data_IF_750201748050
#
_entry.id   IF_750201748050
#
_cell.length_a   1.000
_cell.length_b   1.000
_cell.length_c   1.000
_cell.angle_alpha   90.00
_cell.angle_beta   90.00
_cell.angle_gamma   90.00
#
_symmetry.space_group_name_H-M   'P 1'
#
loop_
_entity.id
_entity.type
_entity.pdbx_description
1 polymer ?
#
# COMPACT_ATOMS: atom_id res chain seq x y z
N UNK A 1 -7.50 -0.34 19.58
CA UNK A 1 -7.99 -1.50 18.30
C UNK A 1 -9.95 -2.06 18.33
N UNK A 2 -10.34 -2.77 19.66
CA UNK A 2 -11.75 -3.02 19.80
C UNK A 2 -12.52 -1.54 19.29
N UNK A 3 -11.94 -0.37 19.71
CA UNK A 3 -12.95 0.52 20.11
C UNK A 3 -13.26 0.72 18.55
N UNK A 4 -12.00 0.64 17.55
CA UNK A 4 -12.49 1.15 16.19
C UNK A 4 -13.16 -0.21 15.49
N UNK A 5 -12.82 -0.74 16.07
CA UNK A 5 -14.50 -2.10 15.17
C UNK A 5 -15.66 -1.77 15.45
N UNK A 6 -15.64 -1.74 16.92
CA UNK A 6 -16.91 -1.44 17.49
C UNK A 6 -17.86 -0.61 16.81
N UNK A 7 -16.91 0.90 16.88
CA UNK A 7 -17.45 1.84 15.84
C UNK A 7 -18.02 2.03 14.34
N UNK A 8 -17.71 0.85 14.12
CA UNK A 8 -17.25 0.00 12.18
C UNK A 8 -18.50 -0.61 12.19
N UNK A 9 -19.59 -1.11 13.47
CA UNK A 9 -20.19 -2.57 13.31
C UNK A 9 -21.56 -2.03 14.27
N UNK A 10 -21.45 -1.35 15.11
CA UNK A 10 -22.62 -1.00 16.33
C UNK A 10 -23.56 -0.08 16.48
N UNK A 11 -22.95 1.06 15.95
CA UNK A 11 -24.29 1.97 15.98
C UNK A 11 -24.90 2.72 14.63
N UNK A 12 -25.88 1.62 13.42
CA UNK A 12 -26.95 2.87 12.85
C UNK A 12 -27.67 1.87 11.86
N UNK A 13 -28.66 1.02 12.41
CA UNK A 13 -29.69 0.87 11.96
C UNK A 13 -31.02 1.92 11.81
N UNK A 14 -30.16 3.39 11.64
CA UNK A 14 -31.15 4.37 11.15
C UNK A 14 -30.96 4.52 10.03
N UNK A 15 -32.10 4.98 8.97
CA UNK A 15 -32.60 5.17 7.89
C UNK A 15 -31.24 6.11 7.36
N UNK A 16 -30.45 6.01 6.99
CA UNK A 16 -29.50 6.72 6.37
C UNK A 16 -30.29 7.64 5.02
N UNK A 17 -30.76 8.74 5.22
CA UNK A 17 -30.69 9.08 3.26
C UNK A 17 -29.17 9.32 3.01
N UNK A 18 -29.09 8.22 2.01
CA UNK A 18 -27.83 8.16 1.32
C UNK A 18 -27.56 9.41 0.81
N UNK A 19 -26.45 9.64 1.85
CA UNK A 19 -26.15 10.71 0.84
C UNK A 19 -24.24 10.46 0.03
N UNK A 20 -24.65 10.78 -1.15
CA UNK A 20 -24.25 10.57 -2.11
C UNK A 20 -22.62 11.19 -1.56
N UNK A 21 -21.73 10.14 -1.36
CA UNK A 21 -20.42 10.28 -1.08
C UNK A 21 -19.45 9.74 -2.43
N UNK A 22 -18.26 10.82 -2.77
CA UNK A 22 -16.83 10.56 -3.42
C UNK A 22 -16.40 9.03 -3.30
N UNK A 23 -16.03 8.01 -3.88
CA UNK A 23 -15.38 6.78 -3.60
C UNK A 23 -13.30 7.01 -4.11
N UNK A 24 -13.23 7.44 -3.66
CA UNK A 24 -11.14 7.41 -4.08
C UNK A 24 -10.60 5.60 -3.44
N UNK A 25 -10.64 5.37 -4.98
CA UNK A 25 -9.87 3.95 -5.16
C UNK A 25 -9.05 3.86 -4.96
N UNK A 26 -7.80 4.29 -3.73
CA UNK A 26 -6.05 4.14 -4.01
C UNK A 26 -5.04 2.87 -3.91
N UNK A 27 -5.17 1.99 -5.16
CA UNK A 27 -4.33 0.76 -5.47
C UNK A 27 -5.25 0.22 -6.64
N UNK A 28 -5.96 0.77 -7.73
CA UNK A 28 -6.20 -0.10 -9.01
C UNK A 28 -6.67 1.65 -9.68
N UNK A 29 -6.17 1.79 -11.09
CA UNK A 29 -5.88 2.37 -12.05
C UNK A 29 -7.27 3.92 -11.06
N UNK A 30 -6.53 4.89 -11.59
CA UNK A 30 -7.79 6.10 -11.61
C UNK A 30 -8.71 6.17 -12.07
N UNK A 31 -9.93 6.07 -11.28
CA UNK A 31 -11.37 6.30 -11.85
C UNK A 31 -12.14 6.19 -10.81
N UNK A 32 -13.21 7.07 -10.56
CA UNK A 32 -14.68 6.78 -9.71
C UNK A 32 -14.41 7.90 -8.48
N UNK A 33 -14.27 8.93 -8.30
CA UNK A 33 -14.95 9.85 -7.67
C UNK A 33 -16.25 10.56 -9.33
N UNK A 34 -16.93 10.98 -8.57
CA UNK A 34 -18.28 11.76 -9.19
C UNK A 34 -17.56 13.09 -9.36
N UNK A 35 -16.74 13.27 -10.40
CA UNK A 35 -16.49 14.80 -10.37
C UNK A 35 -17.48 16.11 -10.84
N UNK A 36 -18.52 15.72 -10.71
CA UNK A 36 -19.86 16.52 -10.74
C UNK A 36 -20.53 16.88 -9.46
N UNK A 37 -20.46 16.38 -9.09
CA UNK A 37 -20.77 17.02 -7.42
C UNK A 37 -19.98 18.28 -6.96
N UNK A 38 -20.88 19.36 -7.22
CA UNK A 38 -20.52 20.90 -7.38
C UNK A 38 -19.94 20.97 -5.79
N UNK A 39 -20.04 20.56 -4.86
CA UNK A 39 -19.86 20.80 -3.13
C UNK A 39 -18.30 20.05 -3.02
N UNK A 40 -18.04 18.75 -3.57
CA UNK A 40 -16.55 18.20 -3.16
C UNK A 40 -15.69 19.20 -4.29
N UNK A 41 -16.30 19.38 -5.64
CA UNK A 41 -15.44 19.92 -6.68
C UNK A 41 -14.98 21.05 -6.12
N UNK A 42 -15.50 21.64 -5.62
CA UNK A 42 -15.74 23.86 -4.93
C UNK A 42 -14.34 23.72 -4.11
N UNK A 43 -14.55 22.82 -2.71
CA UNK A 43 -13.58 22.55 -1.71
C UNK A 43 -12.42 22.20 -2.23
N UNK A 44 -12.30 20.84 -2.61
CA UNK A 44 -11.14 20.26 -3.30
C UNK A 44 -10.35 21.01 -4.07
N UNK A 45 -10.45 21.90 -5.25
CA UNK A 45 -9.93 23.17 -5.77
C UNK A 45 -8.84 24.28 -5.39
N UNK A 46 -9.91 24.51 -4.01
CA UNK A 46 -9.32 26.04 -3.44
C UNK A 46 -8.58 25.41 -2.19
N UNK A 47 -8.64 24.03 -1.97
CA UNK A 47 -8.17 23.63 -0.98
C UNK A 47 -6.22 23.26 -1.27
N UNK A 48 -6.46 22.55 -2.70
CA UNK A 48 -5.14 22.17 -3.53
C UNK A 48 -4.98 23.47 -3.92
N UNK A 49 -5.50 24.74 -4.55
CA UNK A 49 -4.45 25.80 -4.81
C UNK A 49 -3.87 26.29 -3.40
N UNK A 50 -4.71 26.26 -2.17
CA UNK A 50 -4.07 26.49 -0.79
C UNK A 50 -2.60 26.03 -0.82
N UNK A 51 -2.62 24.42 -0.84
CA UNK A 51 -1.61 23.91 -0.63
C UNK A 51 -0.42 24.36 -1.82
N UNK A 52 -1.09 24.07 -2.99
CA UNK A 52 0.15 24.87 -3.96
C UNK A 52 0.77 26.27 -3.68
N UNK A 53 -0.26 27.10 -3.10
CA UNK A 53 0.46 28.26 -2.76
C UNK A 53 1.76 27.97 -1.97
N UNK A 54 1.54 27.59 -0.82
CA UNK A 54 2.62 26.71 0.25
C UNK A 54 3.70 26.22 -0.26
N UNK A 55 3.34 25.66 -1.12
CA UNK A 55 4.78 24.41 -1.65
C UNK A 55 5.46 25.23 -2.92
N UNK A 56 4.89 26.30 -3.48
CA UNK A 56 5.50 27.39 -4.23
C UNK A 56 6.77 28.34 -3.46
N UNK A 57 5.80 28.61 -2.15
CA UNK A 57 6.57 29.73 -1.16
C UNK A 57 7.77 28.44 -0.38
N UNK A 58 7.27 27.60 -0.13
CA UNK A 58 9.05 27.00 0.07
C UNK A 58 9.55 26.63 -0.87
N UNK A 59 9.79 26.12 -2.12
CA UNK A 59 10.14 26.05 -3.29
C UNK A 59 10.97 27.78 -3.64
N UNK A 60 10.88 28.59 -3.48
CA UNK A 60 10.85 30.48 -3.03
C UNK A 60 12.03 30.14 -2.28
N UNK A 61 11.97 30.22 -1.12
CA UNK A 61 12.80 30.15 0.20
C UNK A 61 13.81 29.45 -0.22
N UNK A 62 13.03 28.16 -0.29
CA UNK A 62 14.73 27.44 -0.66
C UNK A 62 15.86 27.62 -1.58
N UNK A 63 15.33 28.06 -3.10
CA UNK A 63 15.70 28.48 -4.07
C UNK A 63 16.63 30.06 -3.18
N UNK A 64 16.48 31.18 -3.16
CA UNK A 64 16.75 32.32 -2.35
C UNK A 64 17.98 31.81 -1.44
N UNK A 65 17.64 30.89 -0.44
CA UNK A 65 19.02 30.40 0.53
C UNK A 65 19.77 30.20 -0.39
N UNK A 66 19.81 29.23 -1.11
CA UNK A 66 20.56 28.38 -2.17
C UNK A 66 21.37 29.19 -3.04
N UNK A 67 20.80 30.39 -2.83
CA UNK A 67 21.50 31.83 -3.68
C UNK A 67 22.58 32.95 -3.12
N UNK A 68 22.27 32.28 -2.23
CA UNK A 68 23.68 33.03 -0.65
C UNK A 68 24.52 32.20 -0.65
N UNK A 69 24.78 31.04 -0.94
CA UNK A 69 25.70 30.23 -1.21
C UNK A 69 26.84 30.27 -2.17
N UNK A 70 28.39 30.80 -2.47
CA UNK A 70 28.97 30.61 -3.41
C UNK A 70 28.80 29.35 -4.55
N UNK A 71 28.61 29.68 -5.72
CA UNK A 71 28.04 28.60 -6.50
C UNK A 71 28.39 28.69 -8.27
N UNK A 72 28.56 28.18 -8.88
CA UNK A 72 29.19 28.36 -10.59
C UNK A 72 28.36 29.45 -10.66
N UNK A 73 28.67 29.95 -12.16
CA UNK A 73 27.84 30.75 -13.34
C UNK A 73 26.86 30.21 -13.87
N UNK A 74 26.84 28.89 -14.25
CA UNK A 74 25.77 28.00 -14.55
C UNK A 74 24.65 27.96 -13.94
N UNK A 75 25.25 26.63 -12.61
CA UNK A 75 23.94 26.80 -11.61
C UNK A 75 23.39 27.76 -11.34
N UNK A 76 23.81 29.49 -11.19
CA UNK A 76 23.49 30.57 -10.47
C UNK A 76 22.86 31.09 -11.53
N UNK A 77 22.66 31.05 -12.73
CA UNK A 77 21.71 30.90 -13.65
C UNK A 77 20.52 30.30 -14.05
N UNK A 78 20.74 29.03 -13.79
CA UNK A 78 19.46 27.92 -13.95
C UNK A 78 18.94 28.21 -12.39
N UNK A 79 18.98 28.76 -11.62
CA UNK A 79 18.29 28.90 -10.18
C UNK A 79 17.39 30.24 -10.72
N UNK A 80 18.54 31.15 -11.15
CA UNK A 80 17.61 32.51 -10.93
C UNK A 80 16.17 32.46 -12.09
N UNK A 81 16.57 31.68 -13.11
CA UNK A 81 15.44 30.94 -14.18
C UNK A 81 14.33 30.06 -13.07
N UNK A 82 14.36 29.60 -12.78
CA UNK A 82 13.39 28.99 -11.63
C UNK A 82 13.39 29.63 -10.61
N UNK A 83 13.83 31.04 -10.00
CA UNK A 83 13.16 31.70 -9.25
C UNK A 83 12.35 32.47 -10.14
N UNK A 84 12.15 32.99 -10.94
CA UNK A 84 11.41 33.96 -11.86
C UNK A 84 10.24 33.12 -12.30
N UNK A 85 10.23 31.56 -12.35
CA UNK A 85 8.99 30.84 -12.84
C UNK A 85 8.22 30.98 -11.66
N UNK A 86 9.09 30.30 -10.58
CA UNK A 86 8.37 30.16 -9.23
C UNK A 86 7.20 31.61 -8.59
N UNK A 87 8.63 32.74 -8.46
CA UNK A 87 7.56 33.66 -8.41
C UNK A 87 6.51 34.68 -9.33
N UNK A 88 6.20 34.18 -10.65
CA UNK A 88 5.52 34.24 -11.51
C UNK A 88 4.40 33.38 -11.20
N UNK A 89 4.47 32.00 -11.09
CA UNK A 89 3.23 31.41 -10.34
C UNK A 89 2.60 31.45 -9.08
N UNK A 90 3.28 32.03 -8.23
CA UNK A 90 2.44 32.83 -7.09
C UNK A 90 1.93 33.26 -7.42
N UNK A 91 2.40 34.66 -7.96
CA UNK A 91 1.38 35.99 -8.36
C UNK A 91 0.14 35.22 -8.74
N UNK A 92 0.60 34.59 -9.80
CA UNK A 92 -0.78 33.91 -10.44
C UNK A 92 -1.78 33.63 -9.24
N UNK A 93 -1.37 32.63 -8.62
CA UNK A 93 -2.08 31.70 -8.09
C UNK A 93 -2.70 32.54 -7.05
N UNK A 94 -1.92 33.98 -6.16
CA UNK A 94 -2.49 34.68 -5.37
C UNK A 94 -3.58 35.58 -5.55
N UNK A 95 -3.40 36.03 -7.04
CA UNK A 95 -4.52 37.09 -7.59
C UNK A 95 -5.71 35.73 -7.98
N UNK A 96 -5.61 34.50 -8.22
CA UNK A 96 -6.67 33.70 -7.89
C UNK A 96 -7.62 33.24 -7.08
N UNK A 97 -6.60 33.20 -5.85
CA UNK A 97 -7.28 32.76 -4.96
C UNK A 97 -7.85 34.27 -3.97
N UNK A 98 -7.36 35.26 -4.05
CA UNK A 98 -7.99 36.67 -3.64
C UNK A 98 -9.45 36.86 -4.29
N UNK A 99 -9.97 36.78 -5.68
CA UNK A 99 -10.59 36.95 -6.58
C UNK A 99 -11.84 36.18 -5.52
N UNK A 100 -11.85 34.68 -4.86
CA UNK A 100 -12.38 33.91 -4.20
C UNK A 100 -13.06 34.35 -3.16
N UNK A 101 -12.26 35.25 -2.44
CA UNK A 101 -12.32 35.93 -1.17
C UNK A 101 -13.77 36.58 -1.13
N UNK A 102 -13.70 37.33 -1.66
CA UNK A 102 -14.78 38.54 -2.32
C UNK A 102 -16.15 37.38 -2.30
N UNK A 103 -17.14 37.93 -1.37
CA UNK A 103 -18.33 37.37 -1.82
C UNK A 103 -18.98 38.12 -2.51
N UNK A 104 -19.03 38.79 -3.64
CA UNK A 104 -20.04 39.64 -4.03
C UNK A 104 -19.19 39.21 -5.66
N UNK A 105 -18.36 38.28 -5.73
CA UNK A 105 -17.85 38.00 -7.34
C UNK A 105 -18.76 36.25 -7.19
N UNK A 106 -18.96 35.99 -8.87
CA UNK A 106 -19.40 34.74 -8.92
C UNK A 106 -18.07 33.99 -8.36
N UNK A 107 -18.20 32.78 -7.44
CA UNK A 107 -16.86 31.85 -7.43
C UNK A 107 -16.69 31.02 -8.44
N UNK A 108 -15.91 31.75 -9.72
CA UNK A 108 -15.56 30.90 -11.00
C UNK A 108 -13.87 30.51 -10.53
N UNK A 109 -14.24 29.18 -10.39
CA UNK A 109 -13.26 27.38 -10.37
C UNK A 109 -12.71 27.32 -11.19
N UNK A 110 -13.08 28.02 -12.46
CA UNK A 110 -12.50 27.06 -13.75
C UNK A 110 -11.37 27.70 -14.04
N UNK A 111 -10.39 28.89 -13.74
CA UNK A 111 -9.35 29.58 -13.50
C UNK A 111 -8.56 29.53 -13.11
N UNK A 112 -8.64 28.82 -11.55
CA UNK A 112 -7.78 28.11 -10.87
C UNK A 112 -7.26 26.81 -11.19
N UNK A 113 -8.65 26.28 -11.81
CA UNK A 113 -8.52 24.59 -12.62
C UNK A 113 -7.70 25.05 -14.16
N UNK A 114 -7.48 26.05 -14.59
CA UNK A 114 -6.90 25.83 -15.73
C UNK A 114 -5.55 26.01 -15.20
N UNK A 115 -5.23 27.09 -14.32
CA UNK A 115 -3.90 27.25 -13.69
C UNK A 115 -2.78 25.80 -13.54
N UNK A 116 -3.98 25.28 -12.78
CA UNK A 116 -3.31 24.20 -11.82
C UNK A 116 -3.22 22.96 -13.03
N UNK A 117 -4.29 22.81 -13.99
CA UNK A 117 -3.70 21.75 -14.75
C UNK A 117 -2.91 21.79 -15.71
N UNK A 118 -2.32 23.15 -15.89
CA UNK A 118 -1.18 23.65 -17.18
C UNK A 118 0.01 23.36 -16.63
N UNK A 119 -0.04 24.05 -14.95
CA UNK A 119 1.15 24.29 -14.72
C UNK A 119 1.68 23.00 -13.84
N UNK A 120 0.78 22.15 -13.24
CA UNK A 120 1.35 21.06 -12.58
C UNK A 120 1.65 19.67 -12.58
N UNK A 121 1.71 19.45 -14.33
CA UNK A 121 1.81 18.53 -15.00
C UNK A 121 3.09 17.34 -14.34
N UNK A 122 3.97 17.82 -14.22
CA UNK A 122 5.31 17.27 -13.90
C UNK A 122 5.59 16.63 -12.28
N UNK A 123 4.31 17.64 -11.24
CA UNK A 123 4.34 17.37 -10.01
C UNK A 123 3.41 16.09 -9.68
N UNK A 124 2.98 15.16 -10.86
CA UNK A 124 1.95 14.33 -10.42
C UNK A 124 2.64 13.12 -9.69
N UNK A 125 3.86 13.04 -10.56
CA UNK A 125 4.88 11.97 -10.16
C UNK A 125 4.92 12.45 -8.59
N UNK A 126 5.85 13.78 -7.87
CA UNK A 126 5.93 13.86 -6.87
C UNK A 126 4.69 14.12 -6.10
N UNK A 127 3.56 14.64 -6.19
CA UNK A 127 2.10 14.08 -5.42
C UNK A 127 2.07 13.07 -5.26
N UNK A 128 2.00 12.28 -6.10
CA UNK A 128 1.98 10.30 -5.65
C UNK A 128 2.89 10.01 -4.69
N UNK A 129 3.75 10.55 -4.58
CA UNK A 129 5.66 10.48 -3.60
C UNK A 129 4.90 11.07 -2.41
N UNK A 130 4.76 12.48 -2.65
CA UNK A 130 4.33 12.93 -1.06
C UNK A 130 2.78 13.02 -0.17
N UNK A 131 1.88 12.12 -1.33
CA UNK A 131 0.49 12.04 -0.98
C UNK A 131 -0.42 13.55 -1.79
N UNK A 132 -1.43 13.15 -1.92
CA UNK A 132 -2.05 14.37 -2.06
C UNK A 132 -3.16 15.25 -0.92
N UNK A 133 -2.51 16.23 -0.80
CA UNK A 133 -3.06 17.51 0.19
C UNK A 133 -4.37 17.41 0.08
N UNK A 134 -5.48 17.07 1.50
CA UNK A 134 -6.45 16.95 2.47
C UNK A 134 -7.22 15.73 1.97
N UNK A 135 -6.28 14.79 1.08
CA UNK A 135 -6.94 13.66 0.84
C UNK A 135 -7.87 12.89 2.37
N UNK A 136 -6.53 12.86 3.02
CA UNK A 136 -6.93 12.22 4.02
C UNK A 136 -8.06 12.96 5.05
N UNK A 137 -8.03 13.92 5.02
CA UNK A 137 -8.45 15.23 5.64
C UNK A 137 -10.51 14.93 5.24
N UNK A 138 -10.57 14.84 4.08
CA UNK A 138 -11.50 13.94 3.24
C UNK A 138 -12.19 13.03 3.60
N UNK A 139 -11.42 12.03 3.71
CA UNK A 139 -11.90 10.82 4.05
C UNK A 139 -12.02 10.59 5.70
N UNK A 140 -11.61 11.51 6.46
CA UNK A 140 -11.82 11.66 8.42
C UNK A 140 -12.96 12.12 8.04
N UNK A 141 -13.51 13.33 7.66
CA UNK A 141 -14.49 14.01 7.65
C UNK A 141 -15.41 13.06 7.19
N UNK A 142 -15.62 12.16 6.24
CA UNK A 142 -16.49 10.79 5.71
C UNK A 142 -17.21 11.64 4.35
N UNK A 143 -16.39 12.75 4.02
CA UNK A 143 -16.49 13.37 2.22
C UNK A 143 -16.59 12.25 1.41
N UNK A 144 -15.44 11.93 1.67
CA UNK A 144 -14.64 10.50 0.45
C UNK A 144 -14.67 9.39 1.30
N UNK A 145 -14.89 8.06 0.64
CA UNK A 145 -15.11 6.60 0.89
C UNK A 145 -13.56 6.12 -0.04
N UNK A 146 -12.71 5.33 1.10
CA UNK A 146 -11.86 4.76 0.27
C UNK A 146 -12.29 3.51 -0.16
N UNK A 147 -11.24 2.77 -0.75
CA UNK A 147 -11.01 1.14 -0.70
C UNK A 147 -9.76 0.56 -0.19
N UNK A 148 -9.38 0.05 0.21
CA UNK A 148 -8.24 0.06 1.17
C UNK A 148 -7.30 0.72 1.54
N UNK A 149 -8.64 1.61 1.98
CA UNK A 149 -7.56 3.10 2.90
C UNK A 149 -6.55 2.81 3.92
N UNK A 150 -6.27 3.95 3.93
CA UNK A 150 -5.19 3.94 5.41
C UNK A 150 -5.30 3.25 6.37
N UNK A 151 -4.43 2.22 6.39
CA UNK A 151 -4.35 0.95 8.16
C UNK A 151 -4.95 0.22 7.13
N UNK A 152 -5.29 0.02 5.88
CA UNK A 152 -5.64 -1.44 5.27
C UNK A 152 -4.53 -2.49 5.13
N UNK A 153 -2.93 -1.84 4.98
CA UNK A 153 -1.78 -2.53 4.85
C UNK A 153 -1.18 -3.35 5.65
N UNK A 154 -1.90 -3.31 6.68
CA UNK A 154 -1.82 -4.38 7.97
C UNK A 154 -2.31 -6.20 8.12
N UNK A 155 -3.38 -5.65 6.94
CA UNK A 155 -4.18 -7.21 6.41
C UNK A 155 -2.79 -7.98 5.66
N UNK A 156 -1.92 -7.14 5.44
CA UNK A 156 -0.67 -7.61 4.21
C UNK A 156 0.43 -8.30 5.31
N UNK A 157 0.34 -7.96 6.50
CA UNK A 157 1.57 -7.72 7.32
C UNK A 157 1.24 -9.43 8.02
N UNK A 158 2.91 -9.92 7.87
CA UNK A 158 2.84 -11.43 7.90
C UNK A 158 2.60 -12.13 9.83
N UNK A 159 2.77 -10.61 10.66
CA UNK A 159 2.33 -11.36 12.03
C UNK A 159 0.88 -11.36 12.23
N UNK A 160 0.16 -10.19 11.41
CA UNK A 160 -1.49 -10.39 11.37
C UNK A 160 -1.64 -11.94 10.88
N UNK A 161 -1.24 -12.55 9.83
CA UNK A 161 -1.57 -13.76 9.33
C UNK A 161 -1.27 -14.79 10.52
N UNK A 162 -0.69 -14.73 11.42
CA UNK A 162 -0.80 -15.81 12.54
C UNK A 162 -2.27 -15.80 13.13
N UNK A 163 -3.15 -14.57 13.10
CA UNK A 163 -4.27 -14.35 13.67
C UNK A 163 -5.47 -14.68 12.90
N UNK A 164 -5.40 -14.91 11.69
CA UNK A 164 -6.64 -15.05 10.48
C UNK A 164 -7.49 -16.52 11.29
N UNK A 165 -6.89 -17.65 11.55
CA UNK A 165 -7.92 -18.56 11.93
C UNK A 165 -8.78 -18.36 13.44
N UNK A 166 -7.98 -17.68 14.06
CA UNK A 166 -8.53 -16.95 15.46
C UNK A 166 -9.39 -16.02 15.19
N UNK A 167 -9.05 -15.52 14.21
CA UNK A 167 -10.38 -14.01 13.36
C UNK A 167 -11.36 -14.85 13.03
N UNK A 168 -11.82 -16.02 12.44
CA UNK A 168 -12.70 -16.41 11.81
C UNK A 168 -13.45 -16.93 12.73
N UNK A 169 -12.89 -17.47 13.91
CA UNK A 169 -13.68 -18.37 14.56
C UNK A 169 -14.27 -17.50 16.03
N UNK A 170 -13.46 -16.46 16.16
CA UNK A 170 -13.83 -15.16 16.83
C UNK A 170 -15.16 -14.28 16.30
N UNK A 171 -14.84 -13.55 15.27
CA UNK A 171 -15.65 -13.06 14.28
C UNK A 171 -17.42 -13.56 13.64
N UNK A 172 -16.69 -14.70 12.97
CA UNK A 172 -17.85 -15.49 11.94
C UNK A 172 -18.27 -16.69 12.80
N UNK A 173 -17.87 -16.87 14.14
CA UNK A 173 -18.34 -18.28 14.96
C UNK A 173 -18.46 -19.49 13.62
N UNK A 174 -17.12 -19.85 12.64
CA UNK A 174 -17.41 -20.59 11.96
C UNK A 174 -15.52 -21.41 12.31
N UNK A 175 -15.47 -22.57 11.78
CA UNK A 175 -14.00 -22.94 11.58
C UNK A 175 -13.45 -22.72 10.19
N UNK A 176 -12.14 -22.63 10.06
CA UNK A 176 -11.72 -22.09 9.02
C UNK A 176 -11.84 -23.24 8.30
N UNK A 177 -11.98 -23.33 6.63
CA UNK A 177 -12.11 -24.51 6.00
C UNK A 177 -10.59 -24.28 5.15
N UNK A 178 -10.01 -23.46 4.84
CA UNK A 178 -8.83 -22.73 5.21
C UNK A 178 -7.78 -22.60 6.17
N UNK A 179 -6.98 -23.46 6.43
CA UNK A 179 -6.54 -23.12 7.42
C UNK A 179 -5.07 -21.99 6.97
N UNK A 180 -4.47 -21.17 7.90
CA UNK A 180 -3.09 -20.80 7.72
C UNK A 180 -2.18 -22.41 7.98
N UNK A 181 -1.05 -21.39 7.62
CA UNK A 181 0.18 -22.69 7.96
C UNK A 181 0.52 -22.78 8.90
N UNK A 182 1.01 -23.35 9.86
CA UNK A 182 1.69 -23.07 11.50
C UNK A 182 2.99 -22.58 11.58
N UNK A 183 2.87 -21.39 12.21
CA UNK A 183 3.66 -20.28 11.86
C UNK A 183 3.59 -19.57 13.13
N UNK A 184 4.87 -19.01 13.94
CA UNK A 184 5.87 -18.88 15.32
C UNK A 184 6.30 -17.58 14.85
N UNK A 185 6.02 -16.61 15.93
CA UNK A 185 6.63 -15.19 15.59
C UNK A 185 7.85 -15.25 17.01
N UNK A 186 9.10 -15.18 16.89
CA UNK A 186 10.14 -15.01 17.55
C UNK A 186 9.76 -14.46 19.04
N UNK A 187 9.09 -13.27 18.87
CA UNK A 187 8.65 -12.04 19.91
C UNK A 187 7.99 -12.59 20.55
N UNK A 188 6.65 -13.47 19.93
CA UNK A 188 5.54 -14.35 21.11
C UNK A 188 6.31 -15.10 21.66
N UNK A 189 7.44 -16.03 21.60
CA UNK A 189 7.67 -17.27 22.13
C UNK A 189 8.93 -16.79 23.00
N UNK A 190 9.16 -18.20 23.73
CA UNK A 190 10.66 -18.40 23.85
C UNK A 190 11.65 -18.19 23.39
N UNK A 191 12.75 -16.96 23.27
CA UNK A 191 13.36 -16.73 21.97
C UNK A 191 14.41 -17.80 22.02
N UNK A 192 15.07 -17.88 23.23
CA UNK A 192 16.22 -19.34 22.83
C UNK A 192 15.78 -20.58 22.45
N UNK A 193 14.47 -21.00 23.32
CA UNK A 193 13.91 -22.11 22.54
C UNK A 193 13.67 -22.45 21.52
N UNK A 194 13.25 -21.22 20.70
CA UNK A 194 12.56 -21.65 19.38
C UNK A 194 13.80 -21.50 18.47
N UNK A 195 14.84 -20.56 19.03
CA UNK A 195 16.64 -20.94 17.74
C UNK A 195 16.74 -21.96 17.67
N UNK A 196 16.39 -22.56 19.03
CA UNK A 196 17.41 -24.12 19.19
C UNK A 196 16.63 -24.85 18.52
N UNK A 197 15.58 -24.77 18.42
CA UNK A 197 14.24 -25.86 17.55
C UNK A 197 14.57 -25.70 15.70
N UNK A 198 14.94 -24.16 15.86
CA UNK A 198 14.62 -24.17 14.90
C UNK A 198 16.32 -24.28 13.91
N UNK A 199 17.51 -24.01 14.68
CA UNK A 199 18.91 -24.22 14.19
C UNK A 199 19.83 -24.56 14.87
N UNK A 200 19.40 -25.31 15.94
CA UNK A 200 19.77 -26.43 16.32
C UNK A 200 20.25 -27.64 16.07
N UNK A 201 18.93 -28.59 15.70
CA UNK A 201 18.22 -29.39 15.12
C UNK A 201 18.67 -29.46 13.86
N UNK A 202 19.72 -30.40 12.65
CA UNK A 202 20.04 -30.01 11.25
C UNK A 202 18.52 -30.55 10.39
N UNK A 203 18.03 -31.58 10.98
CA UNK A 203 16.58 -32.28 10.48
C UNK A 203 15.62 -30.77 10.34
N UNK A 204 15.63 -29.98 11.09
CA UNK A 204 14.66 -28.69 11.53
C UNK A 204 14.41 -27.80 10.28
N UNK A 205 15.78 -27.58 9.58
CA UNK A 205 15.83 -26.95 8.39
C UNK A 205 15.16 -27.59 7.34
N UNK A 206 14.62 -29.08 7.34
CA UNK A 206 14.15 -29.48 5.92
C UNK A 206 12.58 -29.37 6.07
N UNK A 207 12.25 -28.70 7.12
CA UNK A 207 10.81 -28.37 7.27
C UNK A 207 10.67 -26.75 7.41
N UNK A 208 11.22 -26.43 7.34
CA UNK A 208 10.86 -24.81 8.15
C UNK A 208 11.61 -23.77 6.97
N UNK A 209 10.19 -22.65 7.13
CA UNK A 209 10.61 -21.36 6.45
C UNK A 209 11.06 -20.47 7.52
N UNK A 210 12.10 -19.36 7.53
CA UNK A 210 12.12 -18.65 7.81
C UNK A 210 11.63 -17.37 7.30
N UNK A 211 10.83 -16.30 7.36
CA UNK A 211 10.62 -14.86 6.91
C UNK A 211 10.68 -13.66 7.76
N UNK A 212 11.01 -12.62 7.22
CA UNK A 212 11.06 -11.23 7.90
C UNK A 212 9.51 -10.61 7.56
N UNK A 213 9.02 -10.26 8.40
CA UNK A 213 8.06 -9.28 8.72
C UNK A 213 7.33 -8.34 7.57
N UNK A 214 8.57 -7.06 7.55
CA UNK A 214 8.34 -5.74 6.59
C UNK A 214 9.42 -6.48 5.15
N UNK A 215 9.72 -7.47 5.06
CA UNK A 215 10.49 -7.63 4.02
C UNK A 215 9.97 -7.79 2.47
N UNK A 216 9.53 -7.04 1.26
CA UNK A 216 8.86 -7.04 0.56
C UNK A 216 9.72 -7.96 -0.16
N UNK A 217 9.13 -8.84 -1.28
CA UNK A 217 10.16 -9.29 -2.36
C UNK A 217 10.48 -11.17 -1.80
N UNK A 218 11.55 -11.55 -2.62
CA UNK A 218 11.47 -12.75 -2.28
C UNK A 218 12.83 -13.00 -1.67
N UNK A 219 13.60 -11.85 -1.33
CA UNK A 219 14.93 -11.93 -0.67
C UNK A 219 14.82 -11.81 1.31
N UNK A 220 13.71 -11.57 1.74
CA UNK A 220 13.80 -11.90 2.55
C UNK A 220 13.20 -12.99 3.61
N UNK A 221 12.95 -14.28 2.86
CA UNK A 221 12.61 -15.51 2.92
C UNK A 221 13.36 -16.46 2.61
N UNK A 222 13.59 -17.16 3.89
CA UNK A 222 14.54 -18.42 3.65
C UNK A 222 13.81 -19.43 3.70
N UNK A 223 13.71 -20.86 2.46
CA UNK A 223 13.23 -21.68 2.78
C UNK A 223 14.59 -22.77 2.80
N UNK A 224 14.55 -23.82 4.00
CA UNK A 224 14.97 -24.18 4.80
C UNK A 224 15.48 -25.76 3.56
N UNK A 225 14.75 -26.21 2.89
CA UNK A 225 15.17 -27.32 1.98
C UNK A 225 15.90 -26.41 0.85
N UNK A 226 15.89 -25.51 0.54
CA UNK A 226 16.24 -24.94 -1.06
C UNK A 226 17.28 -24.13 -0.46
N UNK A 227 18.14 -24.04 0.85
CA UNK A 227 19.43 -23.30 0.70
C UNK A 227 20.81 -24.41 1.12
N UNK A 228 21.63 -24.11 1.16
CA UNK A 228 22.67 -24.74 1.81
C UNK A 228 22.78 -24.34 3.57
N UNK A 229 23.22 -25.53 4.22
CA UNK A 229 23.34 -25.59 5.63
C UNK A 229 23.75 -24.20 6.41
N UNK A 230 25.04 -23.78 5.53
CA UNK A 230 25.40 -22.67 6.02
C UNK A 230 24.98 -21.22 5.85
N UNK A 231 24.67 -20.68 4.93
CA UNK A 231 23.27 -19.65 4.35
C UNK A 231 22.55 -19.80 5.17
N UNK A 232 21.82 -20.81 5.71
CA UNK A 232 20.74 -20.95 6.54
C UNK A 232 20.63 -20.36 8.10
N UNK A 233 22.18 -20.95 8.67
CA UNK A 233 22.37 -20.56 9.84
C UNK A 233 23.00 -19.08 9.84
N UNK A 234 23.05 -18.59 8.90
CA UNK A 234 23.12 -16.84 8.67
C UNK A 234 22.10 -16.26 9.07
N UNK A 235 21.11 -16.93 9.26
CA UNK A 235 19.79 -15.95 9.56
C UNK A 235 19.88 -16.20 10.78
N UNK A 236 20.10 -16.48 11.78
CA UNK A 236 20.39 -16.35 12.95
C UNK A 236 20.66 -15.65 14.18
N UNK A 237 21.55 -15.17 14.00
CA UNK A 237 22.01 -13.41 14.01
C UNK A 237 21.30 -12.44 13.90
N UNK A 238 20.94 -12.62 12.79
CA UNK A 238 19.73 -11.39 12.42
C UNK A 238 18.27 -11.81 13.37
N UNK A 239 17.82 -12.72 13.55
CA UNK A 239 17.10 -12.93 14.65
C UNK A 239 16.83 -12.66 15.95
N UNK A 240 18.38 -12.84 15.86
CA UNK A 240 18.72 -12.33 17.50
C UNK A 240 18.67 -10.77 17.56
N UNK A 241 19.52 -10.32 16.51
CA UNK A 241 19.47 -9.04 16.97
C UNK A 241 17.98 -8.00 16.88
N UNK A 242 17.19 -8.75 16.37
CA UNK A 242 15.92 -8.13 16.04
C UNK A 242 14.81 -9.47 15.84
N UNK A 243 14.59 -10.02 17.19
CA UNK A 243 13.12 -11.01 16.78
C UNK A 243 11.95 -10.71 16.62
N UNK A 244 10.94 -9.32 16.61
CA UNK A 244 10.12 -8.80 16.33
C UNK A 244 10.13 -8.78 14.57
N UNK A 245 11.15 -8.66 13.93
CA UNK A 245 10.80 -8.91 12.46
C UNK A 245 10.93 -10.14 12.11
N UNK A 246 10.96 -11.31 12.45
CA UNK A 246 11.03 -12.76 12.12
C UNK A 246 9.84 -13.27 12.58
N UNK A 247 9.45 -14.55 11.24
CA UNK A 247 8.41 -15.15 11.53
C UNK A 247 9.57 -16.81 11.19
N UNK A 248 8.94 -18.08 11.76
CA UNK A 248 9.01 -19.13 11.49
C UNK A 248 7.98 -19.92 11.04
N UNK A 249 7.62 -20.42 10.05
CA UNK A 249 6.77 -21.39 9.57
C UNK A 249 7.28 -22.88 9.10
N UNK A 250 6.47 -23.87 9.32
CA UNK A 250 6.20 -25.11 8.70
C UNK A 250 6.72 -24.98 7.40
N UNK A 251 7.74 -25.51 6.41
CA UNK A 251 7.48 -25.50 5.23
C UNK A 251 6.46 -26.99 4.89
N UNK A 252 5.64 -26.29 3.47
CA UNK A 252 4.93 -27.21 2.53
C UNK A 252 5.28 -27.12 1.54
N UNK A 253 5.72 -28.19 0.46
CA UNK A 253 6.36 -28.65 -0.47
C UNK A 253 4.77 -28.14 -1.85
N UNK A 254 5.39 -27.12 -2.45
CA UNK A 254 4.26 -26.56 -3.25
C UNK A 254 4.23 -28.11 -4.23
N UNK A 255 2.75 -27.59 -4.89
CA UNK A 255 2.50 -28.43 -6.11
C UNK A 255 2.85 -28.29 -7.19
N UNK A 256 3.88 -29.21 -8.48
CA UNK A 256 4.01 -29.19 -9.40
C UNK A 256 3.23 -29.46 -10.67
N UNK A 257 3.22 -28.62 -11.78
CA UNK A 257 2.31 -28.95 -12.94
C UNK A 257 3.31 -28.84 -13.96
N UNK A 258 3.29 -29.67 -15.07
CA UNK A 258 4.11 -29.67 -15.97
C UNK A 258 5.83 -29.19 -15.83
N UNK A 259 6.36 -30.08 -14.52
CA UNK A 259 7.25 -29.54 -14.51
C UNK A 259 7.67 -27.74 -13.63
N UNK A 260 6.52 -27.27 -13.34
CA UNK A 260 6.56 -26.16 -12.79
C UNK A 260 6.05 -25.88 -10.97
N UNK A 261 6.78 -25.20 -10.33
CA UNK A 261 6.33 -25.22 -9.14
C UNK A 261 4.99 -24.09 -9.10
N UNK A 262 4.16 -24.18 -8.52
CA UNK A 262 3.13 -23.16 -8.67
C UNK A 262 2.50 -22.82 -7.72
N UNK A 263 1.62 -21.58 -7.43
CA UNK A 263 0.53 -21.58 -6.72
C UNK A 263 -0.09 -20.15 -7.32
N UNK A 264 -1.72 -20.44 -6.58
CA UNK A 264 -2.65 -20.31 -6.80
C UNK A 264 -3.31 -18.99 -6.15
N UNK A 265 -3.62 -18.29 -6.57
CA UNK A 265 -4.27 -16.78 -6.27
C UNK A 265 -6.06 -16.23 -6.55
N UNK A 266 -7.21 -16.24 -5.44
CA UNK A 266 -8.25 -15.88 -6.30
C UNK A 266 -8.19 -14.15 -5.50
N UNK A 267 -9.07 -13.66 -6.47
CA UNK A 267 -9.59 -12.50 -6.31
C UNK A 267 -11.01 -12.79 -5.52
N UNK A 268 -11.23 -11.59 -4.51
CA UNK A 268 -11.89 -11.64 -3.44
C UNK A 268 -12.42 -9.69 -3.09
N UNK A 269 -13.67 -10.09 -3.83
CA UNK A 269 -14.21 -8.28 -3.29
C UNK A 269 -14.76 -8.59 -2.56
N UNK A 270 -14.76 -7.47 -1.26
CA UNK A 270 -15.50 -7.55 -0.45
C UNK A 270 -16.23 -5.82 -0.43
N UNK A 271 -17.54 -6.42 -0.20
CA UNK A 271 -18.65 -4.60 0.08
C UNK A 271 -19.44 -5.25 1.09
N UNK A 272 -20.12 -4.06 1.19
CA UNK A 272 -20.99 -4.33 2.49
C UNK A 272 -21.86 -4.54 2.63
N UNK A 273 -22.69 -5.52 1.34
CA UNK A 273 -23.20 -6.27 1.70
C UNK A 273 -23.63 -7.82 0.77
N UNK A 274 -22.35 -8.03 0.02
CA UNK A 274 -21.44 -9.16 -0.80
C UNK A 274 -20.51 -9.12 -0.27
N UNK A 275 -19.97 -10.51 -0.72
CA UNK A 275 -18.48 -11.06 -1.14
C UNK A 275 -18.53 -11.88 -2.33
N UNK A 276 -18.18 -11.37 -3.29
CA UNK A 276 -17.74 -11.64 -4.52
C UNK A 276 -16.17 -12.30 -4.57
N UNK A 277 -16.81 -13.74 -5.01
CA UNK A 277 -15.09 -14.26 -4.76
C UNK A 277 -15.05 -14.59 -6.63
N UNK A 278 -13.61 -14.95 -7.58
CA UNK A 278 -13.97 -14.71 -8.62
C UNK A 278 -13.85 -16.55 -8.69
N UNK A 279 -14.74 -17.31 -9.53
CA UNK A 279 -14.57 -18.62 -10.07
C UNK A 279 -13.15 -18.88 -11.15
N UNK A 280 -12.72 -18.23 -11.42
CA UNK A 280 -11.20 -18.30 -12.00
C UNK A 280 -10.20 -17.86 -11.37
N UNK A 281 -9.60 -18.34 -11.26
CA UNK A 281 -8.17 -18.53 -10.06
C UNK A 281 -7.04 -18.16 -11.56
N UNK A 282 -6.00 -16.96 -10.66
CA UNK A 282 -4.89 -16.75 -11.40
C UNK A 282 -3.25 -17.52 -10.84
N UNK A 283 -2.84 -17.93 -11.26
CA UNK A 283 -1.27 -18.31 -10.58
C UNK A 283 -0.38 -18.07 -11.08
N UNK A 284 1.08 -18.33 -10.17
CA UNK A 284 2.64 -18.39 -10.92
C UNK A 284 3.31 -19.57 -10.77
N UNK A 285 3.74 -19.26 -11.70
CA UNK A 285 4.69 -20.65 -12.59
C UNK A 285 6.45 -20.37 -12.03
N UNK A 286 7.25 -21.26 -11.52
CA UNK A 286 8.22 -20.80 -11.90
C UNK A 286 8.93 -22.98 -12.34
N UNK A 287 10.15 -23.07 -12.76
CA UNK A 287 10.14 -23.72 -13.29
C UNK A 287 11.11 -24.95 -12.15
N UNK A 288 10.68 -25.90 -11.86
CA UNK A 288 10.79 -26.60 -10.58
C UNK A 288 12.48 -27.01 -10.54
N UNK A 289 13.22 -27.44 -11.47
CA UNK A 289 14.75 -27.54 -11.98
C UNK A 289 14.92 -26.23 -11.38
N UNK A 290 16.11 -26.36 -10.28
CA UNK A 290 16.85 -25.13 -10.44
C UNK A 290 16.29 -23.53 -8.99
N UNK A 291 14.89 -24.51 -8.93
CA UNK A 291 13.90 -23.26 -8.01
C UNK A 291 14.98 -23.18 -7.09
N UNK A 292 14.52 -22.29 -5.68
CA UNK A 292 14.60 -21.71 -4.62
C UNK A 292 13.56 -21.83 -4.10
N UNK A 293 12.73 -22.74 -4.62
CA UNK A 293 11.64 -22.79 -3.86
C UNK A 293 10.15 -21.87 -3.49
N UNK A 294 10.16 -20.55 -4.46
CA UNK A 294 9.85 -19.54 -4.84
C UNK A 294 8.89 -19.38 -5.93
N UNK A 295 7.97 -19.56 -5.74
CA UNK A 295 6.92 -19.11 -7.20
C UNK A 295 7.28 -17.27 -7.41
N UNK A 296 8.19 -16.92 -7.34
CA UNK A 296 8.33 -15.19 -7.39
C UNK A 296 8.39 -14.88 -8.95
N UNK A 297 7.98 -13.78 -9.65
CA UNK A 297 7.61 -13.66 -10.74
C UNK A 297 9.20 -13.02 -11.25
N UNK A 298 10.31 -12.11 -10.46
CA UNK A 298 11.63 -11.98 -10.42
C UNK A 298 12.44 -12.99 -10.85
N UNK A 299 12.14 -14.45 -10.04
CA UNK A 299 13.31 -15.11 -10.43
C UNK A 299 12.29 -16.25 -11.78
N UNK A 300 12.91 -15.35 -13.08
CA UNK A 300 12.03 -16.62 -14.33
C UNK A 300 10.56 -17.13 -13.78
N UNK A 301 9.75 -16.16 -13.30
CA UNK A 301 8.72 -16.73 -13.37
C UNK A 301 7.69 -16.19 -13.74
N UNK A 302 6.61 -16.39 -14.29
CA UNK A 302 5.49 -16.35 -15.35
C UNK A 302 3.79 -16.50 -14.55
N UNK A 303 3.11 -15.77 -14.86
CA UNK A 303 1.64 -15.61 -14.72
C UNK A 303 0.91 -16.47 -15.87
N UNK A 304 -0.22 -17.71 -15.02
CA UNK A 304 -1.21 -18.43 -15.92
C UNK A 304 -2.35 -18.00 -15.38
N UNK A 305 -3.85 -18.50 -16.24
CA UNK A 305 -5.13 -18.47 -16.18
C UNK A 305 -5.45 -19.90 -15.56
N UNK A 306 -6.36 -19.88 -14.73
CA UNK A 306 -6.59 -21.25 -14.15
C UNK A 306 -8.36 -21.69 -15.10
N UNK A 307 -8.30 -22.37 -16.25
CA UNK A 307 -9.55 -22.45 -16.71
C UNK A 307 -9.87 -24.15 -16.46
N UNK A 308 -11.18 -24.02 -15.74
CA UNK A 308 -11.77 -25.26 -15.00
C UNK A 308 -12.37 -25.97 -16.77
N UNK A 309 -12.22 -26.49 -17.25
CA UNK A 309 -12.90 -27.60 -18.02
C UNK A 309 -14.25 -28.17 -17.38
N UNK A 310 -15.30 -27.48 -17.50
CA UNK A 310 -16.36 -27.66 -17.17
C UNK A 310 -16.96 -29.31 -17.88
N UNK A 311 -16.66 -30.65 -17.56
CA UNK A 311 -16.75 -31.93 -18.30
C UNK A 311 -18.22 -32.10 -18.71
N UNK A 312 -18.41 -32.27 -19.87
CA UNK A 312 -19.33 -33.12 -20.81
C UNK A 312 -19.50 -34.37 -20.36
#
# INVERSE_FOLDING_TARGET
MIEVMRMCFQKHRQSFKEKRVGMVIVDAEVYDVDPTNSTVKGKSIIEEAKYWQTSLKERHDKIMESLNKPMNEWKAKRKAKDLDRVRRLLTVLNTLLTRFQDTRQPKDLCHIRKFLRKNMKEDFKDLLRQGVPGLLDAYFNGVIKMINGPGFEFLGDKHFCLYIDRLVTAYLKEEPILKTIPTLSFAEHDLQELLAAVFDNPDAQNYTVVKRVDGRGGDSVWVGPMLPRKEFQEVRPLIEAEPGAFLVQKYIALSQVNSQLTDLRNLASVRRDSIVVSKTLWGRGVPASGSNGKVNISDKGFEFTVCTASGK
#
